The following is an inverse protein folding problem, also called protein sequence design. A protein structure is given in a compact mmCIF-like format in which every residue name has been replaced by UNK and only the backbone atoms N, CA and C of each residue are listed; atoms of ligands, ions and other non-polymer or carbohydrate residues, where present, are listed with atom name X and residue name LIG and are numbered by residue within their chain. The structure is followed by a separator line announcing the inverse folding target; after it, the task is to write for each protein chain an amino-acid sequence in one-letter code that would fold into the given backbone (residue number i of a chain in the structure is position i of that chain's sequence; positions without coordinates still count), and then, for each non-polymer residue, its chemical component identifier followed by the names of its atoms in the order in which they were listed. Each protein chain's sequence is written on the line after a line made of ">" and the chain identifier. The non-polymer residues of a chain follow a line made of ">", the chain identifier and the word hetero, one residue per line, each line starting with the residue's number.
data_IF_826698444022
#
_entry.id   IF_826698444022
#
_cell.length_a   1.000
_cell.length_b   1.000
_cell.length_c   1.000
_cell.angle_alpha   90.00
_cell.angle_beta   90.00
_cell.angle_gamma   90.00
#
_symmetry.space_group_name_H-M   'P 1'
#
loop_
_entity.id
_entity.type
_entity.pdbx_description
1 polymer ?
#
# COMPACT_ATOMS: atom_id res chain seq x y z
N UNK A 1 -27.60 28.08 15.91
CA UNK A 1 -26.28 28.72 15.50
C UNK A 1 -25.64 27.02 15.18
N UNK A 2 -25.14 26.94 13.48
CA UNK A 2 -25.02 25.57 13.20
C UNK A 2 -23.36 25.16 13.23
N UNK A 3 -22.69 26.11 13.35
CA UNK A 3 -20.74 25.81 13.19
C UNK A 3 -20.99 25.68 14.70
N UNK A 4 -21.59 26.16 15.55
CA UNK A 4 -21.30 25.77 17.48
C UNK A 4 -22.22 24.48 17.66
N UNK A 5 -22.96 23.94 16.95
CA UNK A 5 -23.44 22.61 16.86
C UNK A 5 -22.58 21.75 16.59
N UNK A 6 -21.98 21.85 14.98
CA UNK A 6 -21.02 20.93 14.78
C UNK A 6 -19.38 20.79 15.74
N UNK A 7 -19.05 22.01 16.19
CA UNK A 7 -18.30 22.16 17.18
C UNK A 7 -18.11 21.29 18.73
N UNK A 8 -19.29 21.02 18.98
CA UNK A 8 -19.99 20.04 19.94
C UNK A 8 -19.91 18.69 19.49
N UNK A 9 -20.29 18.39 18.33
CA UNK A 9 -20.29 17.00 17.70
C UNK A 9 -18.89 16.66 17.75
N UNK A 10 -17.85 17.54 17.19
CA UNK A 10 -16.34 17.12 16.99
C UNK A 10 -16.21 16.91 18.42
N UNK A 11 -16.24 17.29 19.38
CA UNK A 11 -15.71 17.46 20.96
C UNK A 11 -16.36 15.82 21.34
N UNK A 12 -17.89 15.41 21.22
CA UNK A 12 -18.10 14.02 21.28
C UNK A 12 -17.78 13.10 20.19
N UNK A 13 -16.76 13.07 19.20
CA UNK A 13 -16.54 12.33 18.42
C UNK A 13 -15.22 12.07 18.72
N UNK A 14 -14.47 13.13 19.39
CA UNK A 14 -13.34 12.97 20.18
C UNK A 14 -13.46 11.87 21.60
N UNK A 15 -14.24 12.53 22.42
CA UNK A 15 -14.38 11.65 23.93
C UNK A 15 -14.62 10.29 23.15
N UNK A 16 -15.90 9.95 22.29
CA UNK A 16 -15.90 8.18 21.87
C UNK A 16 -14.45 7.95 21.27
N UNK A 17 -13.98 8.49 20.84
CA UNK A 17 -12.32 7.66 20.21
C UNK A 17 -11.42 7.55 21.59
N UNK A 18 -11.92 8.40 22.30
CA UNK A 18 -10.92 7.91 23.38
C UNK A 18 -11.26 7.45 24.23
N UNK A 19 -12.66 7.02 24.51
CA UNK A 19 -13.32 6.13 25.48
C UNK A 19 -13.01 4.62 25.01
N UNK A 20 -13.24 4.30 23.72
CA UNK A 20 -12.57 3.37 22.86
C UNK A 20 -11.69 3.09 23.37
N UNK A 21 -10.52 3.93 23.20
CA UNK A 21 -8.91 3.77 23.11
C UNK A 21 -8.77 3.34 24.74
N UNK A 22 -9.39 3.90 25.54
CA UNK A 22 -9.65 3.58 26.91
C UNK A 22 -9.94 2.28 27.17
N UNK A 23 -11.00 1.65 26.83
CA UNK A 23 -11.35 0.77 26.72
C UNK A 23 -10.89 -0.58 26.20
N UNK A 24 -10.01 -0.18 24.67
CA UNK A 24 -9.02 -1.21 24.09
C UNK A 24 -8.30 -1.70 25.36
N UNK A 25 -7.66 -0.66 26.23
CA UNK A 25 -6.75 -0.59 26.83
C UNK A 25 -7.11 -2.02 28.25
N UNK A 26 -8.38 -1.72 28.87
CA UNK A 26 -9.00 -2.68 30.00
C UNK A 26 -9.40 -3.66 29.36
N UNK A 27 -9.54 -3.86 28.36
CA UNK A 27 -10.55 -5.48 27.86
C UNK A 27 -9.96 -5.68 26.38
N UNK A 28 -10.28 -7.02 26.33
CA UNK A 28 -10.31 -7.57 24.99
C UNK A 28 -11.65 -8.06 24.51
N UNK A 29 -13.01 -8.02 24.97
CA UNK A 29 -13.95 -8.60 25.08
C UNK A 29 -14.31 -7.87 23.62
N UNK A 30 -14.48 -8.37 22.32
CA UNK A 30 -14.81 -8.40 21.24
C UNK A 30 -16.36 -7.33 21.02
N UNK A 31 -17.02 -7.83 22.05
CA UNK A 31 -18.20 -7.54 22.31
C UNK A 31 -18.89 -5.62 22.36
N UNK A 32 -17.73 -5.97 23.25
CA UNK A 32 -17.48 -4.24 23.90
C UNK A 32 -17.02 -3.36 23.04
N UNK A 33 -15.85 -4.02 22.32
CA UNK A 33 -14.80 -2.98 21.87
C UNK A 33 -15.88 -2.77 20.18
N UNK A 34 -16.69 -3.60 19.65
CA UNK A 34 -17.30 -3.68 18.49
C UNK A 34 -18.49 -2.32 18.56
N UNK A 35 -18.91 -2.74 20.18
CA UNK A 35 -20.11 -1.54 20.47
C UNK A 35 -19.55 -0.21 20.46
N UNK A 36 -18.47 -0.25 21.23
CA UNK A 36 -17.67 1.26 21.17
C UNK A 36 -17.37 1.61 19.76
N UNK A 37 -17.10 1.04 18.77
CA UNK A 37 -16.43 1.34 17.42
C UNK A 37 -17.80 1.78 16.58
N UNK A 38 -18.30 1.50 16.87
CA UNK A 38 -19.69 1.18 16.40
C UNK A 38 -20.61 2.69 16.82
N UNK A 39 -20.16 3.23 18.14
CA UNK A 39 -20.86 4.52 18.84
C UNK A 39 -19.90 5.29 18.35
N UNK A 40 -18.94 5.32 18.07
CA UNK A 40 -17.89 6.49 17.23
C UNK A 40 -17.97 6.97 16.18
N UNK A 41 -18.28 5.00 15.36
CA UNK A 41 -18.92 6.09 13.60
C UNK A 41 -20.03 7.00 13.44
N UNK A 42 -21.64 6.22 14.67
CA UNK A 42 -22.82 7.03 14.63
C UNK A 42 -22.01 8.56 14.91
N UNK A 43 -21.30 8.98 15.75
CA UNK A 43 -20.66 9.96 16.20
C UNK A 43 -20.17 10.78 15.06
N UNK A 44 -19.41 9.78 14.34
CA UNK A 44 -18.59 10.68 12.62
C UNK A 44 -19.52 10.73 11.97
N UNK A 45 -20.89 10.04 12.03
CA UNK A 45 -22.14 10.38 10.83
C UNK A 45 -22.97 11.65 10.93
N UNK A 46 -22.53 11.67 12.06
CA UNK A 46 -24.27 12.67 12.85
C UNK A 46 -23.14 14.02 13.07
N UNK A 47 -21.73 14.38 12.74
CA UNK A 47 -21.16 14.82 12.81
C UNK A 47 -21.38 15.85 11.11
N UNK A 48 -20.84 14.76 10.48
CA UNK A 48 -20.99 14.95 9.14
C UNK A 48 -22.34 15.40 8.68
N UNK A 49 -23.65 14.56 9.26
CA UNK A 49 -24.72 15.49 8.56
C UNK A 49 -25.04 16.67 9.28
N UNK A 50 -24.31 16.79 10.34
CA UNK A 50 -24.90 18.80 10.44
C UNK A 50 -23.72 19.42 10.14
N UNK A 51 -22.18 19.19 9.27
CA UNK A 51 -22.06 19.93 8.66
C UNK A 51 -22.71 20.08 7.06
N UNK A 52 -22.91 19.51 6.95
CA UNK A 52 -24.02 19.17 5.41
C UNK A 52 -24.79 20.44 5.86
N UNK A 53 -25.49 20.94 6.37
CA UNK A 53 -26.24 22.41 6.63
C UNK A 53 -25.99 23.19 6.87
N UNK A 54 -23.91 23.53 6.85
CA UNK A 54 -23.46 25.07 6.46
C UNK A 54 -23.62 25.08 5.04
N UNK A 55 -24.15 26.51 4.64
CA UNK A 55 -24.65 27.36 4.10
C UNK A 55 -23.34 27.83 3.25
N UNK A 56 -22.46 28.53 3.64
CA UNK A 56 -21.98 29.04 3.55
C UNK A 56 -19.98 27.91 3.76
N UNK A 57 -18.94 28.46 3.27
CA UNK A 57 -17.94 27.77 3.05
C UNK A 57 -16.27 29.04 3.59
N UNK A 58 -15.32 28.12 3.80
CA UNK A 58 -14.59 28.60 4.53
C UNK A 58 -13.72 30.02 3.64
N UNK A 59 -14.05 30.74 2.46
CA UNK A 59 -13.92 31.45 1.68
C UNK A 59 -14.88 32.44 2.38
N UNK A 60 -15.96 32.45 2.21
CA UNK A 60 -17.55 33.20 2.47
C UNK A 60 -17.69 33.76 4.38
N UNK A 61 -17.07 32.57 5.02
CA UNK A 61 -17.22 33.06 6.59
C UNK A 61 -16.06 32.82 6.99
N UNK A 62 -15.47 33.19 7.97
CA UNK A 62 -14.23 33.46 8.91
C UNK A 62 -14.68 32.35 9.91
N UNK A 63 -15.84 32.27 10.54
CA UNK A 63 -16.64 31.16 11.93
C UNK A 63 -16.20 29.98 10.71
N UNK A 64 -16.85 29.45 9.32
CA UNK A 64 -16.50 28.26 8.81
C UNK A 64 -14.81 27.99 8.58
N UNK A 65 -14.26 29.26 8.61
CA UNK A 65 -12.72 29.06 8.06
C UNK A 65 -12.18 28.15 9.03
N UNK A 66 -12.13 29.08 11.06
CA UNK A 66 -11.66 28.60 12.06
C UNK A 66 -12.32 27.15 11.99
N UNK A 67 -13.58 26.73 11.89
CA UNK A 67 -14.05 26.22 12.45
C UNK A 67 -13.26 24.09 11.55
N UNK A 68 -12.96 24.84 9.91
CA UNK A 68 -12.18 23.96 9.70
C UNK A 68 -10.89 23.57 9.46
N UNK A 69 -9.95 24.19 10.05
CA UNK A 69 -8.86 24.50 10.71
C UNK A 69 -8.79 23.78 11.67
N UNK A 70 -9.74 23.61 12.42
CA UNK A 70 -9.75 22.48 14.32
C UNK A 70 -10.62 21.17 13.54
N UNK A 71 -11.28 21.50 12.45
CA UNK A 71 -11.81 19.94 12.02
C UNK A 71 -10.73 19.07 11.40
N UNK A 72 -10.14 19.67 10.28
CA UNK A 72 -8.39 18.90 9.92
C UNK A 72 -7.75 18.43 10.99
N UNK A 73 -7.21 19.03 11.80
CA UNK A 73 -6.27 19.08 12.87
C UNK A 73 -6.98 17.92 13.48
N UNK A 74 -8.00 17.97 14.14
CA UNK A 74 -8.94 16.88 14.93
C UNK A 74 -9.11 15.58 14.16
N UNK A 75 -9.40 15.83 12.95
CA UNK A 75 -9.28 14.44 11.81
C UNK A 75 -8.01 13.72 11.85
N UNK A 76 -6.96 14.45 11.42
CA UNK A 76 -5.60 13.61 11.59
C UNK A 76 -5.55 12.91 12.51
N UNK A 77 -5.94 13.77 13.70
CA UNK A 77 -6.07 13.04 15.46
C UNK A 77 -6.55 11.76 15.57
N UNK A 78 -7.86 12.17 15.04
CA UNK A 78 -8.77 10.59 15.27
C UNK A 78 -8.43 9.63 14.36
N UNK A 79 -7.56 10.04 13.26
CA UNK A 79 -7.07 8.71 12.08
C UNK A 79 -5.99 8.18 13.25
N UNK A 80 -4.90 8.81 13.62
CA UNK A 80 -3.83 7.93 14.40
C UNK A 80 -4.39 7.35 15.56
N UNK A 81 -5.79 8.24 16.06
CA UNK A 81 -6.03 6.79 16.98
C UNK A 81 -6.81 5.90 16.73
N UNK A 82 -7.03 5.94 15.93
CA UNK A 82 -7.90 4.66 15.08
C UNK A 82 -6.69 3.70 14.46
N UNK A 83 -6.10 4.02 13.83
CA UNK A 83 -4.64 3.39 13.29
C UNK A 83 -3.80 2.41 14.67
N UNK A 84 -3.81 3.18 16.06
CA UNK A 84 -3.16 3.03 17.14
C UNK A 84 -4.02 1.24 17.61
N UNK A 85 -5.22 2.07 17.57
CA UNK A 85 -6.50 1.13 17.87
C UNK A 85 -6.30 -0.32 17.07
N UNK A 86 -6.03 -0.16 16.07
CA UNK A 86 -6.26 -1.43 15.17
C UNK A 86 -5.29 -2.77 15.53
N UNK A 87 -3.64 -2.24 16.72
CA UNK A 87 -2.58 -3.01 16.56
C UNK A 87 -3.12 -3.23 18.13
N UNK A 88 -4.09 -3.27 19.01
CA UNK A 88 -4.31 -3.29 20.01
C UNK A 88 -5.62 -4.19 20.57
N UNK A 89 -6.59 -4.43 19.34
CA UNK A 89 -7.85 -4.83 19.38
C UNK A 89 -7.93 -6.35 18.75
N UNK A 90 -8.45 -7.11 19.41
CA UNK A 90 -8.55 -8.96 18.53
C UNK A 90 -9.10 -8.57 16.97
N UNK A 91 -8.66 -9.65 16.37
CA UNK A 91 -8.43 -9.81 14.90
C UNK A 91 -9.83 -9.14 14.53
N UNK A 92 -10.87 -9.95 14.75
CA UNK A 92 -12.37 -9.52 15.04
C UNK A 92 -12.92 -8.27 14.88
N UNK A 93 -12.36 -7.64 16.12
CA UNK A 93 -12.81 -6.11 16.04
C UNK A 93 -11.75 -5.13 15.45
N UNK A 94 -10.69 -5.46 14.72
CA UNK A 94 -9.23 -5.40 14.01
C UNK A 94 -10.35 -4.46 12.71
N UNK A 95 -11.26 -5.27 11.81
CA UNK A 95 -11.67 -5.30 11.14
C UNK A 95 -12.99 -4.39 10.92
N UNK A 96 -13.45 -4.08 12.12
CA UNK A 96 -14.34 -3.37 12.67
C UNK A 96 -13.55 -1.54 12.34
N UNK A 97 -12.49 -1.54 13.10
CA UNK A 97 -12.52 -0.33 13.68
C UNK A 97 -11.58 0.21 12.12
N UNK A 98 -10.74 -0.91 10.99
CA UNK A 98 -10.30 -0.80 9.68
C UNK A 98 -11.56 0.15 9.09
N UNK A 99 -12.78 -0.60 8.94
CA UNK A 99 -14.15 -0.16 8.54
C UNK A 99 -14.50 1.26 9.10
N UNK A 100 -14.17 1.26 10.04
CA UNK A 100 -14.38 2.59 10.95
C UNK A 100 -13.75 4.20 10.25
N UNK A 101 -12.42 3.75 10.53
CA UNK A 101 -11.12 4.41 9.85
C UNK A 101 -11.28 4.73 8.15
N UNK A 102 -11.75 3.81 7.05
CA UNK A 102 -11.81 4.16 5.93
C UNK A 102 -13.47 4.95 5.81
N UNK A 103 -14.62 4.56 6.65
CA UNK A 103 -15.66 5.76 6.08
C UNK A 103 -15.18 7.34 7.01
N UNK A 104 -14.81 7.20 8.02
CA UNK A 104 -13.88 8.38 8.75
C UNK A 104 -12.87 9.38 7.62
N UNK A 105 -12.17 8.77 6.36
CA UNK A 105 -11.38 9.38 5.75
C UNK A 105 -12.37 9.58 4.92
N UNK A 106 -13.69 8.89 3.82
CA UNK A 106 -14.26 9.28 3.15
C UNK A 106 -15.23 10.95 3.50
N UNK A 107 -15.86 10.48 4.89
CA UNK A 107 -16.27 11.69 5.20
C UNK A 107 -15.37 12.92 5.56
N UNK A 108 -14.37 12.57 5.75
CA UNK A 108 -13.11 13.41 5.95
C UNK A 108 -12.88 14.30 4.52
N UNK A 109 -12.69 13.87 3.58
CA UNK A 109 -12.92 13.74 2.21
C UNK A 109 -13.89 14.90 1.58
N UNK A 110 -15.30 14.11 1.86
CA UNK A 110 -16.53 15.21 1.42
C UNK A 110 -16.51 16.25 2.39
N UNK A 111 -16.09 16.42 3.73
CA UNK A 111 -16.22 17.32 4.40
C UNK A 111 -15.33 18.41 3.78
N UNK A 112 -14.02 18.04 3.33
CA UNK A 112 -13.22 18.98 3.02
C UNK A 112 -13.36 19.93 1.37
N UNK A 113 -14.30 18.80 0.62
CA UNK A 113 -14.31 19.56 -1.01
C UNK A 113 -15.71 20.39 -0.69
N UNK A 114 -16.17 20.16 0.50
CA UNK A 114 -17.35 20.94 0.87
C UNK A 114 -17.38 22.61 1.01
N UNK A 115 -16.45 22.19 2.43
CA UNK A 115 -16.28 23.45 3.02
C UNK A 115 -14.80 24.71 2.31
N UNK A 116 -14.45 23.95 1.70
CA UNK A 116 -12.87 23.97 1.22
C UNK A 116 -12.61 24.39 -0.70
N UNK A 117 -12.02 25.12 -1.47
CA UNK A 117 -11.65 25.10 -2.25
C UNK A 117 -11.10 24.05 -2.60
N UNK A 118 -10.93 23.32 -4.21
CA UNK A 118 -10.18 21.93 -4.32
C UNK A 118 -8.84 22.47 -4.26
N UNK A 119 -8.27 24.13 -4.86
CA UNK A 119 -6.71 24.44 -5.05
C UNK A 119 -6.23 24.63 -3.44
N UNK A 120 -6.99 24.65 -2.42
CA UNK A 120 -6.61 25.30 -1.18
C UNK A 120 -6.08 23.97 -0.20
N UNK A 121 -7.37 22.98 -0.18
CA UNK A 121 -7.25 21.64 0.55
C UNK A 121 -6.01 21.00 1.02
N UNK A 122 -5.43 20.95 -0.26
CA UNK A 122 -3.68 20.21 -0.29
C UNK A 122 -3.07 21.87 1.08
N UNK A 123 -2.85 22.70 0.60
CA UNK A 123 -2.22 23.93 1.08
C UNK A 123 -2.66 23.67 2.88
N UNK A 124 -3.77 23.82 2.94
CA UNK A 124 -3.99 23.42 4.30
C UNK A 124 -3.94 22.62 5.21
N UNK A 125 -4.14 21.14 4.25
CA UNK A 125 -3.80 19.98 5.52
C UNK A 125 -2.22 20.15 5.76
N UNK A 126 -1.19 20.66 4.39
CA UNK A 126 0.44 20.83 4.89
C UNK A 126 0.37 21.34 6.04
N UNK A 127 -0.01 22.99 6.14
CA UNK A 127 0.05 24.08 7.16
C UNK A 127 -0.43 22.99 8.29
N UNK A 128 -1.39 22.48 8.90
CA UNK A 128 -1.76 21.31 9.46
C UNK A 128 -1.03 20.30 10.29
N UNK A 129 -0.11 19.74 9.45
CA UNK A 129 0.84 18.31 9.84
C UNK A 129 1.56 19.10 9.91
N UNK A 130 2.41 20.39 9.31
CA UNK A 130 3.59 21.03 9.82
C UNK A 130 3.84 21.59 11.30
N UNK A 131 2.56 21.72 11.75
CA UNK A 131 2.35 22.33 12.69
C UNK A 131 2.53 21.29 14.31
N UNK A 132 2.39 20.12 13.80
CA UNK A 132 2.05 18.97 14.84
C UNK A 132 3.29 18.47 15.76
N UNK A 133 3.54 17.97 16.82
CA UNK A 133 4.24 17.44 17.70
C UNK A 133 5.46 16.83 16.79
N UNK A 134 6.86 17.53 16.79
CA UNK A 134 7.51 16.14 16.17
C UNK A 134 8.38 15.44 17.13
N UNK A 135 8.04 14.27 16.13
CA UNK A 135 8.85 12.50 16.10
C UNK A 135 9.63 12.29 15.28
N UNK A 136 11.04 11.85 15.50
CA UNK A 136 12.06 11.46 14.81
C UNK A 136 11.31 11.03 13.67
N UNK A 137 10.24 10.44 13.55
CA UNK A 137 9.50 9.65 12.37
C UNK A 137 8.20 10.27 11.93
N UNK A 138 7.86 11.13 12.86
CA UNK A 138 6.62 12.27 11.74
C UNK A 138 6.11 11.89 10.55
N UNK A 139 7.38 12.48 9.49
CA UNK A 139 7.02 12.16 8.15
C UNK A 139 7.07 11.01 7.58
N UNK A 140 6.81 9.88 7.90
CA UNK A 140 6.89 8.40 7.54
C UNK A 140 4.99 8.43 8.06
N UNK A 141 4.61 8.89 9.12
CA UNK A 141 3.25 9.11 9.26
C UNK A 141 2.54 9.81 8.48
N UNK A 142 2.85 10.90 8.58
CA UNK A 142 2.43 11.79 7.69
C UNK A 142 2.09 11.49 6.08
N UNK A 143 2.98 10.49 5.56
CA UNK A 143 2.68 10.15 4.14
C UNK A 143 2.16 8.98 4.19
N UNK A 144 1.95 8.13 5.12
CA UNK A 144 0.57 7.02 5.02
C UNK A 144 -0.46 7.81 4.93
N UNK A 145 -0.61 9.03 6.03
CA UNK A 145 -2.01 9.32 5.88
C UNK A 145 -2.45 10.15 4.66
N UNK A 146 -1.28 10.85 4.13
CA UNK A 146 -1.42 11.45 2.56
C UNK A 146 -1.90 10.43 1.83
N UNK A 147 -1.14 9.28 1.84
CA UNK A 147 -1.36 8.12 0.94
C UNK A 147 -2.85 7.91 0.73
N UNK A 148 -3.07 7.79 2.19
CA UNK A 148 -4.64 7.36 2.13
C UNK A 148 -5.86 8.14 2.02
N UNK A 149 -5.49 9.55 2.15
CA UNK A 149 -6.18 10.96 1.97
C UNK A 149 -6.65 10.68 0.14
N UNK A 150 -5.16 10.65 -0.30
CA UNK A 150 -5.17 10.66 -1.93
C UNK A 150 -6.57 10.29 -2.88
N UNK A 151 -6.63 8.80 -2.13
CA UNK A 151 -7.63 8.13 -2.71
C UNK A 151 -9.19 8.48 -2.17
N UNK A 152 -9.43 9.48 -0.96
CA UNK A 152 -10.73 9.66 -0.67
C UNK A 152 -11.34 11.24 -1.06
N UNK A 153 -10.04 11.94 -1.66
CA UNK A 153 -10.49 13.39 -2.18
C UNK A 153 -10.33 13.32 -3.62
N UNK A 154 -11.58 14.48 -4.00
CA UNK A 154 -11.56 14.50 -5.89
C UNK A 154 -10.37 14.29 -6.45
N UNK A 155 -10.37 13.96 -7.47
CA UNK A 155 -9.38 13.50 -8.51
C UNK A 155 -8.76 14.71 -8.71
N UNK A 156 -9.32 16.47 -9.03
CA UNK A 156 -8.62 17.17 -8.95
C UNK A 156 -7.63 17.78 -8.25
N UNK A 157 -7.38 17.15 -6.42
CA UNK A 157 -6.56 17.73 -5.58
C UNK A 157 -5.26 16.27 -5.45
N UNK A 158 -5.45 15.25 -6.07
CA UNK A 158 -4.86 13.71 -6.21
C UNK A 158 -3.20 14.70 -6.56
N UNK A 159 -3.00 15.50 -7.36
CA UNK A 159 -2.12 15.77 -7.79
C UNK A 159 -1.32 16.31 -6.85
N UNK A 160 -1.60 17.52 -6.49
CA UNK A 160 -1.66 18.42 -4.90
C UNK A 160 -1.29 17.61 -4.02
N UNK A 161 -1.68 16.26 -3.84
CA UNK A 161 -1.81 15.23 -2.40
C UNK A 161 -0.42 14.70 -2.63
N UNK A 162 -0.05 14.70 -3.87
CA UNK A 162 1.07 13.34 -4.48
C UNK A 162 2.46 14.46 -4.10
N UNK A 163 2.46 15.49 -4.56
CA UNK A 163 3.36 16.98 -4.34
C UNK A 163 3.56 17.10 -2.97
N UNK A 164 2.47 17.19 -2.35
CA UNK A 164 2.44 16.77 -0.65
C UNK A 164 3.36 15.49 -0.23
N UNK A 165 3.12 14.44 -0.67
CA UNK A 165 3.82 13.21 -0.48
C UNK A 165 5.34 13.37 -0.78
N UNK A 166 5.46 13.67 -2.00
CA UNK A 166 6.54 13.79 -2.46
C UNK A 166 7.69 15.13 -1.85
N UNK A 167 6.88 16.31 -1.13
CA UNK A 167 7.54 16.92 0.01
C UNK A 167 7.95 16.43 1.29
N UNK A 168 7.12 15.57 1.83
CA UNK A 168 7.19 15.17 3.23
C UNK A 168 8.60 13.93 2.99
N UNK A 169 8.74 12.92 1.96
CA UNK A 169 9.70 12.22 1.64
C UNK A 169 11.55 12.71 1.39
N UNK A 170 10.55 14.51 0.95
CA UNK A 170 12.27 14.88 0.57
C UNK A 170 12.77 15.23 2.30
N UNK A 171 12.04 16.13 3.07
CA UNK A 171 12.18 16.15 4.47
C UNK A 171 12.46 15.21 5.30
N UNK A 172 11.40 14.16 5.01
CA UNK A 172 12.15 12.85 5.40
C UNK A 172 13.51 12.84 5.92
N UNK A 173 13.96 12.62 3.98
CA UNK A 173 15.24 11.99 4.04
C UNK A 173 16.13 13.03 4.35
N UNK A 174 16.19 14.45 3.95
CA UNK A 174 17.30 15.30 4.89
C UNK A 174 16.52 14.95 6.50
N UNK A 175 15.91 15.49 6.77
CA UNK A 175 16.32 15.05 8.58
C UNK A 175 16.89 13.86 9.32
N UNK A 176 16.73 12.69 7.86
CA UNK A 176 16.97 11.27 8.27
C UNK A 176 18.92 11.21 8.27
N UNK A 177 19.39 12.26 7.24
CA UNK A 177 20.72 12.20 6.95
C UNK A 177 21.56 12.82 8.21
N UNK A 178 20.54 13.54 8.77
CA UNK A 178 21.08 14.84 10.45
C UNK A 178 20.79 13.93 12.16
N UNK A 179 20.24 12.55 11.77
CA UNK A 179 19.82 12.04 13.31
C UNK A 179 21.22 10.49 12.84
N UNK A 180 21.55 10.07 14.30
CA UNK A 180 22.61 9.66 14.45
C UNK A 180 21.77 7.75 13.72
N UNK A 181 23.09 7.18 13.62
CA UNK A 181 23.27 5.71 12.91
C UNK A 181 22.13 4.97 13.62
N UNK A 182 22.51 4.66 15.00
CA UNK A 182 21.34 4.29 15.95
C UNK A 182 20.12 4.56 15.62
N UNK A 183 19.58 5.58 15.49
CA UNK A 183 18.17 5.87 15.56
C UNK A 183 17.80 5.86 13.83
N UNK A 184 18.68 5.79 12.74
CA UNK A 184 18.63 5.37 11.45
C UNK A 184 17.81 4.15 11.29
N UNK A 185 18.78 2.83 11.91
CA UNK A 185 18.48 1.75 12.07
C UNK A 185 17.26 1.20 12.69
N UNK A 186 16.23 1.82 13.13
CA UNK A 186 14.96 2.03 14.03
C UNK A 186 13.73 2.68 13.56
N UNK A 187 13.75 2.70 11.51
CA UNK A 187 13.28 2.95 11.09
C UNK A 187 12.54 1.88 10.81
N UNK A 188 12.79 0.53 10.31
CA UNK A 188 12.25 -0.81 10.18
C UNK A 188 11.18 -1.17 10.79
N UNK A 189 11.70 -1.31 12.51
CA UNK A 189 11.16 -1.21 13.52
C UNK A 189 10.03 -0.08 13.24
N UNK A 190 10.44 1.15 13.17
CA UNK A 190 8.84 1.59 13.30
C UNK A 190 8.07 1.63 12.17
N UNK A 191 8.22 1.08 10.66
CA UNK A 191 7.82 1.03 10.14
C UNK A 191 6.61 -0.28 10.23
N UNK A 192 7.50 -1.24 11.03
CA UNK A 192 6.64 -2.48 11.10
C UNK A 192 5.46 -2.12 12.25
N UNK A 193 6.02 -1.16 13.28
CA UNK A 193 5.10 -0.93 14.36
C UNK A 193 3.88 -0.18 14.23
N UNK A 194 4.07 0.61 13.15
CA UNK A 194 3.19 1.61 13.06
C UNK A 194 2.19 1.10 12.47
N UNK A 195 1.05 1.26 13.12
CA UNK A 195 -0.77 0.94 12.49
C UNK A 195 -1.32 1.55 11.53
N UNK A 196 -2.53 1.29 10.84
CA UNK A 196 -2.74 2.00 9.47
C UNK A 196 -2.89 0.42 8.59
N UNK A 197 -3.14 1.12 7.47
CA UNK A 197 -2.87 0.47 6.15
C UNK A 197 -1.44 -0.22 5.77
N UNK A 198 -1.75 -1.66 5.80
CA UNK A 198 -0.43 -2.50 5.19
C UNK A 198 0.34 -2.39 4.01
N UNK A 199 -0.75 -2.21 3.37
CA UNK A 199 -0.46 -2.12 1.71
C UNK A 199 0.17 -0.57 1.50
N UNK A 200 -0.16 0.66 2.12
CA UNK A 200 0.80 1.87 2.05
C UNK A 200 1.91 1.65 2.40
N UNK A 201 1.75 1.29 3.86
CA UNK A 201 3.38 0.99 4.38
C UNK A 201 3.95 0.22 3.78
N UNK A 202 4.05 -0.96 2.88
CA UNK A 202 4.41 -1.42 2.02
C UNK A 202 5.13 -0.25 0.88
N UNK A 203 4.49 0.31 0.15
CA UNK A 203 4.67 1.58 -0.70
C UNK A 203 5.56 2.42 -0.28
N UNK A 204 5.50 3.08 0.70
CA UNK A 204 6.18 3.79 1.73
C UNK A 204 7.47 3.22 1.64
N UNK A 205 7.89 1.89 2.41
CA UNK A 205 9.04 0.66 2.76
C UNK A 205 9.80 0.64 1.21
N UNK A 206 9.31 0.77 -0.15
CA UNK A 206 9.27 0.22 -1.09
C UNK A 206 9.82 1.39 -1.73
N UNK A 207 9.45 2.62 -1.46
CA UNK A 207 10.09 3.47 -1.56
C UNK A 207 11.19 4.31 -0.74
N UNK A 208 11.03 3.82 0.36
CA UNK A 208 12.50 3.96 1.26
C UNK A 208 13.84 3.20 0.62
N UNK A 209 13.51 2.33 0.30
CA UNK A 209 14.35 1.12 0.09
C UNK A 209 15.40 1.83 -1.39
N UNK A 210 14.67 2.00 -2.56
CA UNK A 210 15.26 2.76 -3.15
C UNK A 210 16.08 3.73 -2.79
N UNK A 211 15.52 5.25 -2.38
CA UNK A 211 16.52 6.46 -1.96
C UNK A 211 17.14 6.13 -0.84
N UNK A 212 17.29 4.97 -0.04
CA UNK A 212 18.22 4.95 0.81
C UNK A 212 19.10 4.02 0.49
N UNK A 213 20.44 4.36 0.20
CA UNK A 213 21.51 3.13 -0.51
C UNK A 213 22.39 2.86 1.22
N UNK A 214 22.61 3.39 2.04
CA UNK A 214 23.23 2.81 3.07
C UNK A 214 23.18 1.24 3.45
N UNK A 215 24.06 0.49 3.56
CA UNK A 215 23.82 -1.07 3.74
C UNK A 215 23.33 -1.55 4.40
N UNK A 216 23.82 -0.96 6.08
CA UNK A 216 22.71 -1.23 7.06
C UNK A 216 21.26 -0.69 7.65
N UNK A 217 20.95 0.40 7.30
CA UNK A 217 19.45 0.52 7.02
C UNK A 217 18.74 -0.33 5.86
N UNK A 218 19.24 -0.67 4.61
CA UNK A 218 18.79 -1.49 3.71
C UNK A 218 18.54 -2.51 4.13
N UNK A 219 19.43 -3.30 4.87
CA UNK A 219 18.64 -4.72 6.04
C UNK A 219 18.36 -4.43 6.66
N UNK A 220 17.98 -3.27 7.13
CA UNK A 220 16.60 -3.14 8.11
C UNK A 220 15.40 -2.84 7.38
N UNK A 221 15.36 -2.06 6.20
CA UNK A 221 14.21 -1.97 5.86
C UNK A 221 13.94 -3.27 4.37
N UNK A 222 14.65 -4.68 4.62
CA UNK A 222 14.59 -5.74 3.97
C UNK A 222 13.37 -6.93 4.52
N UNK A 223 14.14 -6.65 5.82
CA UNK A 223 13.69 -6.96 7.20
C UNK A 223 11.50 -6.29 6.94
N UNK A 224 12.08 -5.56 7.13
CA UNK A 224 10.84 -4.80 7.08
C UNK A 224 9.51 -4.99 6.33
N UNK A 225 10.50 -5.04 5.07
CA UNK A 225 9.56 -5.78 3.78
C UNK A 225 8.57 -6.79 4.28
N UNK A 226 9.80 -7.65 4.84
CA UNK A 226 9.12 -9.34 4.23
C UNK A 226 8.39 -9.47 5.70
N UNK A 227 8.40 -8.91 7.04
CA UNK A 227 7.22 -8.96 8.10
C UNK A 227 5.96 -8.09 7.86
N UNK A 228 6.39 -7.13 7.42
CA UNK A 228 4.84 -6.03 6.38
C UNK A 228 4.10 -7.00 5.54
N UNK A 229 5.14 -7.82 4.96
CA UNK A 229 4.11 -8.89 3.99
C UNK A 229 3.58 -9.70 4.54
N UNK A 230 4.32 -10.72 5.50
CA UNK A 230 3.60 -11.33 6.29
C UNK A 230 2.08 -11.01 7.39
N UNK A 231 2.31 -9.51 7.54
CA UNK A 231 0.92 -8.87 8.19
C UNK A 231 0.14 -8.86 7.05
N UNK A 232 0.71 -8.66 6.06
CA UNK A 232 -0.79 -8.24 4.66
C UNK A 232 -1.31 -9.72 4.72
N UNK A 233 -0.29 -11.03 4.35
CA UNK A 233 -0.93 -12.13 4.35
C UNK A 233 -1.79 -12.72 5.46
N UNK A 234 -1.36 -12.39 7.40
CA UNK A 234 -1.81 -12.82 8.64
C UNK A 234 -3.03 -12.28 8.42
N UNK A 235 -3.61 -10.73 7.98
CA UNK A 235 -4.38 -9.86 8.06
C UNK A 235 -6.07 -10.29 7.82
N UNK A 236 -6.82 -10.60 8.40
CA UNK A 236 -7.94 -10.61 8.68
C UNK A 236 -8.81 -10.09 7.25
N UNK A 237 -9.32 -10.99 6.85
CA UNK A 237 -9.80 -10.98 5.24
C UNK A 237 -11.51 -11.42 5.72
N UNK A 238 -11.79 -10.44 4.51
CA UNK A 238 -13.51 -11.22 4.18
C UNK A 238 -13.65 -12.11 4.04
N UNK A 239 -14.32 -13.12 4.18
CA UNK A 239 -14.12 -14.62 4.05
C UNK A 239 -14.79 -14.87 2.45
N UNK A 240 -15.51 -13.57 2.19
CA UNK A 240 -15.78 -13.67 0.51
C UNK A 240 -14.64 -13.65 -0.36
N UNK A 241 -13.20 -13.10 0.29
CA UNK A 241 -12.38 -12.63 -0.63
C UNK A 241 -11.22 -14.05 -0.87
N UNK A 242 -10.50 -14.21 -1.69
CA UNK A 242 -9.88 -15.31 -1.82
C UNK A 242 -9.00 -15.22 -1.26
N UNK A 243 -8.10 -16.30 -0.91
CA UNK A 243 -6.85 -16.38 -0.11
C UNK A 243 -5.87 -15.58 -0.62
N UNK A 244 -5.33 -14.30 -0.41
CA UNK A 244 -4.26 -13.61 -1.07
C UNK A 244 -2.88 -14.37 -0.36
N UNK A 245 -1.84 -14.81 -1.61
CA UNK A 245 -0.40 -15.70 -1.03
C UNK A 245 0.59 -14.75 -0.98
N UNK A 246 1.56 -14.43 -0.21
CA UNK A 246 2.72 -13.71 -0.26
C UNK A 246 3.33 -13.86 -1.33
N UNK A 247 3.82 -12.85 -2.36
CA UNK A 247 5.01 -13.31 -3.27
C UNK A 247 6.12 -13.85 -2.91
N UNK A 248 6.68 -14.90 -3.43
CA UNK A 248 8.21 -15.40 -3.41
C UNK A 248 9.11 -14.43 -2.80
N UNK A 249 10.07 -14.70 -1.78
CA UNK A 249 11.71 -14.60 -2.06
C UNK A 249 11.62 -14.23 -3.73
N UNK A 250 12.73 -12.89 -3.56
CA UNK A 250 12.70 -12.78 -5.05
C UNK A 250 12.31 -11.82 -5.70
N UNK A 251 10.83 -12.11 -5.62
CA UNK A 251 9.59 -12.00 -6.32
C UNK A 251 9.81 -10.86 -7.11
N UNK A 252 10.31 -9.89 -7.12
CA UNK A 252 10.55 -8.15 -7.40
C UNK A 252 12.27 -7.84 -7.09
N UNK A 253 12.94 -7.98 -7.81
CA UNK A 253 14.59 -7.71 -7.35
C UNK A 253 14.38 -6.37 -8.05
N UNK A 254 14.31 -5.80 -8.88
CA UNK A 254 14.47 -4.41 -9.71
C UNK A 254 13.16 -3.71 -9.23
N UNK A 255 12.23 -4.26 -8.76
CA UNK A 255 11.20 -3.30 -8.97
C UNK A 255 10.22 -3.36 -7.37
N UNK A 256 9.45 -2.77 -7.08
CA UNK A 256 8.29 -2.44 -6.21
C UNK A 256 7.14 -3.20 -5.87
N UNK A 257 7.07 -3.66 -5.05
CA UNK A 257 5.84 -4.80 -4.82
C UNK A 257 4.52 -3.46 -4.79
N UNK A 258 3.45 -3.86 -5.39
CA UNK A 258 2.73 -2.93 -5.02
C UNK A 258 1.43 -4.40 -5.10
N UNK A 259 0.33 -3.93 -3.77
CA UNK A 259 -0.98 -5.16 -3.48
C UNK A 259 -2.13 -3.80 -3.23
N UNK A 260 -2.45 -4.20 -4.91
CA UNK A 260 -4.10 -3.42 -5.02
C UNK A 260 -5.15 -4.10 -3.96
N UNK A 261 -5.88 -3.50 -3.83
CA UNK A 261 -7.46 -3.96 -3.88
C UNK A 261 -8.44 -3.81 -4.96
N UNK A 262 -9.04 -5.10 -5.18
CA UNK A 262 -10.42 -4.47 -6.17
C UNK A 262 -11.28 -3.59 -5.50
N UNK A 263 -11.68 -2.64 -6.89
CA UNK A 263 -12.85 -1.29 -6.65
C UNK A 263 -14.27 -1.95 -5.86
N UNK A 264 -13.95 -2.80 -6.40
CA UNK A 264 -16.04 -3.73 -6.25
C UNK A 264 -15.82 -4.41 -5.47
N UNK A 265 -15.12 -5.22 -5.01
CA UNK A 265 -14.91 -6.31 -3.70
C UNK A 265 -14.28 -5.99 -2.71
N UNK A 266 -13.55 -5.00 -2.74
CA UNK A 266 -12.35 -4.63 -1.40
C UNK A 266 -11.27 -5.51 -0.96
N UNK A 267 -11.20 -7.18 -1.90
CA UNK A 267 -10.30 -8.25 -2.03
C UNK A 267 -8.83 -7.92 -2.26
N UNK A 268 -7.99 -8.09 -2.21
CA UNK A 268 -6.45 -7.84 -2.37
C UNK A 268 -6.60 -9.09 -3.76
N UNK A 269 -5.96 -8.12 -4.54
CA UNK A 269 -5.73 -8.77 -5.70
C UNK A 269 -4.25 -9.19 -5.43
N UNK A 270 -3.74 -9.77 -6.32
CA UNK A 270 -2.07 -10.83 -6.29
C UNK A 270 -1.20 -9.71 -6.52
N UNK A 271 0.17 -9.86 -6.00
CA UNK A 271 1.20 -8.74 -5.69
C UNK A 271 1.45 -8.35 -7.22
N UNK A 272 1.81 -7.43 -7.52
CA UNK A 272 2.34 -6.80 -8.92
C UNK A 272 3.88 -6.70 -8.67
N UNK A 273 4.34 -7.04 -9.48
CA UNK A 273 6.18 -6.45 -9.22
C UNK A 273 6.23 -4.99 -10.72
N UNK A 274 6.81 -3.95 -10.30
CA UNK A 274 6.35 -2.53 -11.04
C UNK A 274 7.57 -2.05 -10.99
N UNK A 275 8.02 -1.92 -12.84
CA UNK A 275 9.66 -1.19 -12.71
C UNK A 275 9.34 -0.04 -12.93
N UNK A 276 10.28 0.83 -12.94
CA UNK A 276 9.75 2.36 -12.66
C UNK A 276 10.64 2.42 -14.13
N UNK A 277 10.01 3.47 -14.63
CA UNK A 277 10.77 3.60 -16.60
C UNK A 277 11.97 4.30 -16.66
N UNK A 278 12.95 4.69 -14.87
CA UNK A 278 14.22 5.05 -14.94
C UNK A 278 14.93 3.65 -14.94
N UNK A 279 14.25 2.73 -14.26
CA UNK A 279 14.97 1.38 -14.30
C UNK A 279 14.65 0.47 -15.53
N UNK A 280 13.50 0.66 -16.17
CA UNK A 280 13.65 0.20 -17.73
C UNK A 280 14.60 0.77 -18.66
N UNK A 281 15.16 1.75 -18.66
CA UNK A 281 15.93 2.79 -19.26
C UNK A 281 17.51 2.22 -18.81
N UNK A 282 17.45 1.87 -17.68
CA UNK A 282 18.88 1.31 -16.91
C UNK A 282 18.57 -0.02 -17.39
N UNK A 283 18.00 -0.86 -17.16
CA UNK A 283 18.23 -2.59 -17.34
C UNK A 283 18.01 -2.00 -18.86
N UNK A 284 17.31 -1.46 -20.07
CA UNK A 284 17.32 -1.13 -21.58
C UNK A 284 19.50 -0.31 -21.74
N UNK A 285 19.74 -0.11 -21.03
CA UNK A 285 21.29 0.22 -20.84
C UNK A 285 22.50 -0.83 -20.47
N UNK A 286 21.70 -1.45 -19.81
CA UNK A 286 22.79 -2.76 -19.08
C UNK A 286 23.12 -3.50 -19.99
N UNK A 287 21.47 -4.00 -20.68
CA UNK A 287 21.67 -4.65 -21.78
C UNK A 287 22.32 -4.46 -23.32
N UNK A 288 22.80 -3.21 -23.55
CA UNK A 288 23.78 -3.01 -24.39
C UNK A 288 24.95 -2.91 -23.92
N UNK A 289 25.50 -3.14 -23.17
CA UNK A 289 26.87 -3.29 -22.33
C UNK A 289 26.86 -4.67 -22.39
N UNK A 290 26.25 -5.52 -22.66
CA UNK A 290 26.09 -7.33 -22.48
C UNK A 290 25.37 -7.36 -24.19
N UNK A 291 26.50 -7.36 -25.17
CA UNK A 291 26.78 -7.99 -26.62
C UNK A 291 25.23 -7.97 -27.40
N UNK A 292 25.70 -7.12 -28.50
CA UNK A 292 25.44 -7.55 -30.06
C UNK A 292 24.98 -9.26 -29.73
N UNK A 293 23.26 -9.82 -29.75
CA UNK A 293 22.38 -10.38 -30.83
C UNK A 293 21.16 -10.29 -30.24
N UNK A 294 20.35 -9.70 -31.01
CA UNK A 294 18.70 -8.90 -31.31
C UNK A 294 17.75 -10.09 -30.34
N UNK A 295 17.80 -9.65 -29.08
CA UNK A 295 16.40 -10.21 -28.77
C UNK A 295 15.32 -9.10 -28.53
N UNK A 296 14.20 -8.54 -29.55
CA UNK A 296 12.81 -7.88 -29.45
C UNK A 296 11.99 -9.28 -28.70
N UNK A 297 11.19 -8.91 -27.63
CA UNK A 297 9.96 -9.44 -27.86
C UNK A 297 9.26 -10.53 -28.46
N UNK A 298 9.86 -11.75 -28.38
CA UNK A 298 10.01 -13.22 -29.01
C UNK A 298 9.83 -14.02 -27.65
N UNK A 299 9.64 -14.13 -26.49
CA UNK A 299 9.60 -14.68 -25.60
C UNK A 299 8.68 -15.44 -25.02
N UNK A 300 7.42 -14.80 -25.59
CA UNK A 300 6.29 -15.84 -25.32
C UNK A 300 5.76 -16.34 -26.18
N UNK A 301 6.26 -16.41 -27.53
CA UNK A 301 5.51 -17.67 -28.25
C UNK A 301 6.30 -18.51 -28.58
N UNK A 302 7.66 -18.38 -27.96
CA UNK A 302 8.18 -19.86 -27.84
C UNK A 302 7.81 -20.51 -26.88
N UNK A 303 7.35 -20.29 -25.67
CA UNK A 303 7.19 -21.09 -24.53
C UNK A 303 5.31 -21.12 -24.64
N UNK A 304 4.62 -20.64 -25.15
CA UNK A 304 3.01 -20.52 -24.84
C UNK A 304 2.45 -21.87 -25.53
N UNK A 305 1.29 -22.32 -24.99
CA UNK A 305 0.69 -23.86 -25.35
C UNK A 305 -0.83 -23.48 -24.94
N UNK A 306 -1.66 -24.24 -25.85
CA UNK A 306 -3.21 -24.42 -25.67
C UNK A 306 -3.39 -25.49 -25.06
N UNK A 307 -2.33 -26.72 -25.59
CA UNK A 307 -2.93 -28.03 -25.42
C UNK A 307 -1.20 -28.59 -24.43
N UNK A 308 -1.71 -29.85 -24.30
CA UNK A 308 -0.07 -30.68 -23.73
C UNK A 308 1.01 -31.27 -24.86
N UNK A 309 0.40 -31.38 -26.17
CA UNK A 309 0.95 -31.99 -27.20
C UNK A 309 1.53 -30.44 -27.80
N UNK A 310 0.64 -29.22 -27.71
CA UNK A 310 2.09 -28.05 -28.29
C UNK A 310 3.31 -27.98 -27.43
N UNK A 311 3.63 -28.74 -26.17
CA UNK A 311 4.97 -28.27 -25.75
C UNK A 311 5.83 -30.01 -26.57
N UNK A 312 6.94 -29.29 -26.62
CA UNK A 312 7.73 -30.45 -26.41
C UNK A 312 8.96 -29.91 -25.80
N UNK A 313 10.33 -31.01 -26.10
CA UNK A 313 11.35 -30.89 -25.30
C UNK A 313 12.45 -31.55 -26.41
N UNK A 314 13.74 -30.70 -26.45
CA UNK A 314 14.43 -30.73 -27.64
C UNK A 314 15.78 -30.09 -27.44
N UNK A 315 16.14 -29.15 -28.68
CA UNK A 315 16.74 -28.65 -29.41
C UNK A 315 16.00 -27.63 -30.26
N UNK A 316 16.63 -26.33 -29.78
CA UNK A 316 15.64 -24.99 -30.53
C UNK A 316 16.06 -25.30 -32.07
N UNK A 317 15.13 -24.96 -32.75
CA UNK A 317 15.44 -24.85 -34.22
C UNK A 317 16.89 -24.05 -34.77
N UNK A 318 16.69 -22.76 -34.44
CA UNK A 318 17.64 -21.71 -34.83
C UNK A 318 18.86 -21.73 -34.10
N UNK A 319 18.72 -22.17 -32.47
CA UNK A 319 20.01 -21.92 -31.71
C UNK A 319 20.60 -23.13 -31.73
N UNK A 320 20.08 -24.33 -31.56
CA UNK A 320 20.39 -25.81 -31.45
C UNK A 320 20.85 -26.24 -29.93
N UNK A 321 20.53 -25.13 -29.16
CA UNK A 321 20.13 -25.39 -27.72
C UNK A 321 19.45 -25.97 -27.39
N UNK A 322 19.70 -26.48 -25.97
CA UNK A 322 18.61 -27.68 -24.86
C UNK A 322 17.61 -26.68 -24.43
N UNK A 323 16.47 -26.91 -24.94
CA UNK A 323 14.90 -25.88 -24.69
C UNK A 323 13.75 -27.01 -24.50
N UNK A 324 12.99 -26.29 -24.01
CA UNK A 324 11.26 -26.75 -23.81
C UNK A 324 11.00 -25.30 -24.14
N UNK A 325 9.41 -25.84 -25.12
CA UNK A 325 8.52 -25.01 -25.08
C UNK A 325 7.21 -25.28 -26.31
N UNK A 326 6.79 -24.59 -26.84
CA UNK A 326 6.19 -24.94 -28.43
C UNK A 326 6.73 -25.50 -29.09
N UNK A 327 6.23 -26.55 -29.75
CA UNK A 327 6.66 -27.80 -30.59
C UNK A 327 6.93 -26.76 -32.07
N UNK A 328 6.68 -25.72 -32.10
CA UNK A 328 7.10 -24.89 -33.44
C UNK A 328 8.54 -24.44 -33.69
N UNK A 329 8.99 -24.55 -32.64
CA UNK A 329 10.42 -23.82 -32.09
C UNK A 329 11.40 -25.06 -31.66
N UNK A 330 10.76 -26.30 -31.44
CA UNK A 330 12.06 -27.09 -30.60
C UNK A 330 11.76 -28.19 -32.21
N UNK A 331 12.67 -28.87 -31.84
CA UNK A 331 13.21 -30.09 -32.94
C UNK A 331 13.28 -31.20 -31.55
N UNK A 332 12.15 -31.94 -31.60
CA UNK A 332 11.92 -33.08 -30.93
C UNK A 332 12.71 -34.23 -31.58
N UNK A 333 13.23 -34.36 -32.83
CA UNK A 333 14.12 -35.72 -32.69
C UNK A 333 15.71 -35.23 -32.44
N UNK A 334 15.74 -34.21 -31.78
CA UNK A 334 17.37 -33.69 -31.49
C UNK A 334 17.20 -33.78 -30.09
N UNK A 335 17.25 -34.56 -29.54
CA UNK A 335 16.58 -34.81 -27.95
C UNK A 335 18.21 -34.48 -27.00
N UNK A 336 17.90 -33.78 -26.01
CA UNK A 336 18.87 -33.31 -24.74
C UNK A 336 18.35 -34.48 -23.61
N UNK A 337 18.94 -35.55 -23.35
CA UNK A 337 18.35 -36.36 -22.46
C UNK A 337 18.01 -35.92 -20.98
N UNK A 338 19.66 -35.59 -20.58
CA UNK A 338 19.64 -34.74 -19.49
C UNK A 338 18.79 -33.67 -19.29
N UNK A 339 18.51 -32.91 -20.18
CA UNK A 339 17.54 -31.80 -19.69
C UNK A 339 16.06 -31.82 -20.00
N UNK A 340 15.18 -33.05 -21.03
CA UNK A 340 14.38 -33.15 -21.47
C UNK A 340 13.51 -34.72 -20.35
N UNK A 341 14.51 -35.27 -19.97
CA UNK A 341 14.00 -36.21 -18.99
C UNK A 341 14.35 -36.00 -17.46
N UNK A 342 15.60 -35.43 -17.47
CA UNK A 342 16.21 -35.48 -16.39
C UNK A 342 16.58 -36.72 -15.56
N UNK A 343 17.86 -36.09 -14.70
CA UNK A 343 18.40 -37.39 -14.43
C UNK A 343 17.72 -38.36 -13.76
N UNK A 344 16.48 -38.63 -13.30
CA UNK A 344 15.91 -40.10 -12.83
C UNK A 344 14.67 -40.12 -13.96
N UNK A 345 14.85 -39.54 -15.63
CA UNK A 345 13.83 -40.15 -16.91
C UNK A 345 12.54 -39.50 -16.26
N UNK A 346 12.00 -39.05 -14.99
CA UNK A 346 10.57 -38.85 -14.93
C UNK A 346 9.67 -37.11 -15.33
N UNK A 347 11.19 -36.52 -15.98
CA UNK A 347 10.23 -35.48 -16.52
C UNK A 347 9.37 -35.42 -17.61
N UNK A 348 8.27 -34.45 -17.50
CA UNK A 348 6.87 -34.50 -18.66
C UNK A 348 6.67 -33.35 -19.29
N UNK A 349 6.37 -33.11 -20.37
CA UNK A 349 6.39 -31.30 -20.50
C UNK A 349 4.46 -31.45 -20.48
N UNK A 350 3.67 -30.30 -19.79
CA UNK A 350 2.85 -30.13 -19.98
C UNK A 350 2.53 -28.93 -19.98
N UNK A 351 1.18 -28.19 -20.64
CA UNK A 351 0.94 -26.75 -20.73
C UNK A 351 -0.17 -26.41 -19.44
N UNK A 352 0.56 -25.61 -18.45
CA UNK A 352 -0.40 -24.99 -17.34
C UNK A 352 -0.31 -22.97 -17.64
N UNK A 353 -1.51 -23.08 -17.24
CA UNK A 353 -1.20 -21.50 -17.61
C UNK A 353 -1.22 -21.04 -18.90
N UNK A 354 -1.38 -21.93 -20.14
CA UNK A 354 -0.58 -21.29 -21.23
C UNK A 354 0.44 -21.10 -21.63
N UNK A 355 1.03 -21.77 -20.97
CA UNK A 355 2.83 -21.91 -20.87
C UNK A 355 3.23 -23.44 -20.70
N UNK A 356 4.11 -23.82 -21.54
CA UNK A 356 5.23 -24.58 -21.55
C UNK A 356 5.81 -25.16 -20.35
N UNK A 357 5.44 -26.25 -19.41
CA UNK A 357 6.11 -26.11 -18.33
C UNK A 357 6.66 -27.98 -18.21
N UNK A 358 7.79 -27.79 -17.42
CA UNK A 358 8.54 -29.65 -17.33
C UNK A 358 7.99 -29.92 -15.25
N UNK A 359 7.06 -30.92 -15.35
CA UNK A 359 6.81 -31.76 -14.33
C UNK A 359 7.33 -32.75 -13.68
N UNK A 360 7.54 -33.11 -12.80
CA UNK A 360 7.70 -35.04 -12.14
C UNK A 360 7.15 -35.33 -12.00
#
# INVERSE_FOLDING_TARGET
>A
NQIKKAEVRQEIVNEKLIELKALAAKTQDPKILEKAAANSQKHIEKLKAQIEKFQDNAQTSPKINKFLDKFIRQGLLQQKVLEELETKVPPQVMLKIEAVRERHLEKFGKVMSKLEDKDKIAARINNILENQTKSDFKQLKDLQILKELEEKLPSEVQDSIRQLQEKSLNVFLENLEKISVEKQEKIGDYLQKMGGNKEKQLEILETLRREIKHGAIQNKLEQAKDKIIGKIEQAPRNEKCPIWTAPVPGFCKEGRIVVNKDPQTGCRLPARCVVTEEIEKNIKRDTKDIDNHAISIQSNEKISCRTDSDCACGRKKDTQECFYGNINYVDANSQCPDFCNGITGKLIMRCVNNVCTQSQ
#
